data_IF_884432436061
#
_entry.id   IF_884432436061
#
_cell.length_a   1.000
_cell.length_b   1.000
_cell.length_c   1.000
_cell.angle_alpha   90.00
_cell.angle_beta   90.00
_cell.angle_gamma   90.00
#
_symmetry.space_group_name_H-M   'P 1'
#
loop_
_entity.id
_entity.type
_entity.pdbx_description
1 polymer ?
#
# COMPACT_ATOMS: atom_id res chain seq x y z
N UNK A 1 -14.07 -22.29 8.55
CA UNK A 1 -12.41 -22.58 9.16
C UNK A 1 -11.95 -23.35 7.45
N UNK A 2 -12.13 -22.67 6.65
CA UNK A 2 -11.70 -23.14 5.07
C UNK A 2 -10.45 -23.24 5.84
N UNK A 3 -9.57 -24.79 5.23
CA UNK A 3 -8.01 -24.71 5.49
C UNK A 3 -7.60 -24.42 4.06
N UNK A 4 -6.88 -23.37 4.22
CA UNK A 4 -5.91 -22.84 3.01
C UNK A 4 -4.45 -23.83 3.04
N UNK A 5 -5.35 -24.84 2.18
CA UNK A 5 -4.47 -25.83 1.37
C UNK A 5 -4.32 -25.30 0.03
N UNK A 6 -3.63 -24.32 0.13
CA UNK A 6 -3.06 -23.73 -1.49
C UNK A 6 -2.05 -24.70 -2.12
N UNK A 7 -2.98 -25.72 -2.56
CA UNK A 7 -2.11 -25.99 -3.64
C UNK A 7 -1.99 -25.48 -4.60
N UNK A 8 -0.23 -24.78 -4.25
CA UNK A 8 0.73 -24.26 -5.59
C UNK A 8 -0.01 -25.37 -6.77
N UNK A 9 -0.18 -24.84 -7.76
CA UNK A 9 -0.44 -25.65 -9.18
C UNK A 9 0.81 -25.07 -10.04
N UNK A 10 1.60 -25.51 -10.04
CA UNK A 10 2.55 -25.57 -11.09
C UNK A 10 2.14 -25.49 -12.41
N UNK A 11 2.26 -24.53 -12.99
CA UNK A 11 2.00 -24.71 -14.55
C UNK A 11 2.85 -24.00 -15.43
N UNK A 12 3.22 -25.49 -16.38
CA UNK A 12 4.59 -25.80 -17.38
C UNK A 12 4.78 -24.46 -17.79
N UNK A 13 3.58 -23.72 -18.51
CA UNK A 13 3.84 -22.74 -19.59
C UNK A 13 4.45 -21.57 -18.80
N UNK A 14 4.96 -21.68 -17.36
CA UNK A 14 5.47 -20.78 -16.77
C UNK A 14 6.90 -21.15 -15.67
N UNK A 15 7.92 -20.06 -16.25
CA UNK A 15 9.07 -20.43 -15.28
C UNK A 15 9.15 -20.07 -13.98
N UNK A 16 9.54 -20.81 -12.58
CA UNK A 16 9.56 -20.37 -11.58
C UNK A 16 10.51 -20.12 -11.54
N UNK A 17 11.85 -19.13 -11.52
CA UNK A 17 13.51 -19.43 -11.88
C UNK A 17 13.46 -19.38 -10.09
N UNK A 18 12.76 -19.16 -9.29
CA UNK A 18 13.39 -19.25 -7.54
C UNK A 18 12.82 -20.29 -7.09
N UNK A 19 11.91 -21.34 -7.55
CA UNK A 19 10.68 -21.87 -7.22
C UNK A 19 9.11 -21.13 -6.69
N UNK A 20 8.54 -22.13 -6.84
CA UNK A 20 7.00 -22.05 -6.26
C UNK A 20 6.52 -21.51 -5.22
N UNK A 21 7.27 -21.97 -4.47
CA UNK A 21 7.37 -21.40 -3.13
C UNK A 21 8.16 -20.42 -2.53
N UNK A 22 9.05 -19.89 -3.07
CA UNK A 22 10.39 -19.31 -2.78
C UNK A 22 9.49 -17.49 -2.68
N UNK A 23 10.01 -16.91 -1.56
CA UNK A 23 9.61 -15.08 -1.95
C UNK A 23 10.95 -14.57 -0.77
N UNK A 24 11.10 -13.45 -1.15
CA UNK A 24 11.92 -12.76 -0.84
C UNK A 24 11.61 -12.59 0.99
N UNK A 25 12.86 -12.49 1.92
CA UNK A 25 12.81 -12.09 3.54
C UNK A 25 12.00 -10.67 3.16
N UNK A 26 10.94 -10.41 4.45
CA UNK A 26 10.25 -9.33 4.56
C UNK A 26 11.49 -8.33 5.02
N UNK A 27 11.42 -7.03 4.48
CA UNK A 27 12.35 -6.08 4.09
C UNK A 27 13.62 -5.98 3.84
N UNK A 28 13.59 -7.08 2.90
CA UNK A 28 14.74 -7.64 2.52
C UNK A 28 14.33 -7.29 0.82
N UNK A 29 15.37 -6.79 0.18
CA UNK A 29 14.81 -5.89 -1.23
C UNK A 29 15.58 -6.74 -2.16
N UNK A 30 14.72 -7.75 -2.72
CA UNK A 30 15.25 -9.22 -3.70
C UNK A 30 15.31 -8.42 -5.00
N UNK A 31 16.52 -7.88 -5.89
CA UNK A 31 16.02 -8.35 -7.38
C UNK A 31 15.63 -8.67 -8.20
N UNK A 32 15.18 -8.90 -9.15
CA UNK A 32 14.01 -9.84 -10.19
C UNK A 32 14.51 -9.77 -11.43
N UNK A 33 14.84 -8.21 -11.51
CA UNK A 33 15.60 -7.87 -12.83
C UNK A 33 16.34 -6.67 -13.11
N UNK A 34 17.27 -6.21 -13.71
CA UNK A 34 17.97 -5.36 -13.71
C UNK A 34 17.47 -3.87 -13.20
N UNK A 35 17.61 -3.47 -11.86
CA UNK A 35 17.32 -2.46 -11.32
C UNK A 35 15.53 -2.54 -11.05
N UNK A 36 14.83 -3.15 -10.75
CA UNK A 36 13.86 -3.81 -10.32
C UNK A 36 14.01 -4.40 -9.16
N UNK A 37 13.52 -4.16 -8.12
CA UNK A 37 13.44 -5.32 -6.79
C UNK A 37 11.94 -5.42 -6.20
N UNK A 38 12.23 -6.40 -5.98
CA UNK A 38 10.60 -6.46 -4.85
C UNK A 38 11.14 -6.40 -3.40
N UNK A 39 10.01 -5.83 -2.63
CA UNK A 39 10.04 -5.65 -1.41
C UNK A 39 8.74 -6.04 -1.05
N UNK A 40 9.03 -7.34 -0.01
CA UNK A 40 8.13 -7.50 1.11
C UNK A 40 7.67 -6.67 2.14
N UNK A 41 6.11 -6.43 2.30
CA UNK A 41 5.93 -5.56 3.35
C UNK A 41 4.70 -6.75 4.51
N UNK A 42 4.78 -6.18 5.65
CA UNK A 42 3.48 -7.10 6.39
C UNK A 42 2.34 -6.35 6.37
N UNK A 43 1.67 -7.40 6.42
CA UNK A 43 -0.09 -6.84 6.64
C UNK A 43 -0.75 -7.51 7.90
N UNK A 44 -1.19 -6.82 8.58
CA UNK A 44 -2.02 -7.41 9.74
C UNK A 44 -3.34 -8.06 9.82
N UNK A 45 -3.54 -8.70 8.41
CA UNK A 45 -4.58 -9.46 8.18
C UNK A 45 -4.35 -11.03 7.37
N UNK A 46 -5.27 -11.41 6.92
CA UNK A 46 -4.70 -13.17 6.68
C UNK A 46 -4.41 -13.04 5.33
N UNK A 47 -3.77 -12.24 4.34
CA UNK A 47 -2.99 -12.08 3.89
C UNK A 47 -1.70 -12.14 4.24
N UNK A 48 -1.22 -11.46 5.33
CA UNK A 48 0.08 -11.76 5.54
C UNK A 48 1.27 -10.50 5.34
N UNK A 49 1.05 -10.42 4.22
CA UNK A 49 2.14 -9.35 3.49
C UNK A 49 1.49 -8.83 2.14
N UNK A 50 2.05 -7.90 1.80
CA UNK A 50 1.96 -6.92 0.03
C UNK A 50 3.26 -6.83 -0.38
N UNK A 51 3.38 -7.03 -1.51
CA UNK A 51 4.45 -6.89 -2.46
C UNK A 51 4.61 -5.42 -3.21
N UNK A 52 5.38 -4.63 -2.64
CA UNK A 52 6.22 -3.38 -3.22
C UNK A 52 7.37 -3.73 -4.32
N UNK A 53 7.84 -2.55 -4.79
CA UNK A 53 8.13 -2.10 -5.94
C UNK A 53 9.47 -1.11 -5.70
N UNK A 54 10.72 -1.42 -5.45
CA UNK A 54 11.75 -0.01 -6.00
C UNK A 54 12.51 -0.20 -7.33
N UNK A 55 12.33 0.68 -7.75
CA UNK A 55 13.11 0.82 -9.39
C UNK A 55 13.60 1.86 -9.25
N UNK A 56 15.19 1.45 -9.94
CA UNK A 56 16.21 1.96 -10.09
C UNK A 56 16.09 3.71 -11.09
N UNK A 57 15.98 4.84 -10.50
CA UNK A 57 16.06 5.92 -11.26
C UNK A 57 16.69 6.79 -11.50
N UNK A 58 17.59 6.55 -12.49
CA UNK A 58 19.19 7.42 -12.58
C UNK A 58 19.65 7.26 -11.11
N UNK A 59 20.11 7.93 -10.38
CA UNK A 59 21.10 7.79 -9.48
C UNK A 59 20.48 7.25 -8.04
N UNK A 60 19.04 7.30 -8.43
CA UNK A 60 18.04 6.83 -7.05
C UNK A 60 17.13 5.85 -7.48
N UNK A 61 16.08 5.84 -7.16
CA UNK A 61 15.26 4.73 -6.61
C UNK A 61 13.63 5.58 -6.40
N UNK A 62 12.49 5.10 -7.64
CA UNK A 62 11.31 5.25 -7.82
C UNK A 62 10.97 4.28 -6.72
N UNK A 63 9.90 4.32 -5.85
CA UNK A 63 9.41 3.40 -5.08
C UNK A 63 7.82 3.26 -5.69
N UNK A 64 7.07 2.16 -5.61
CA UNK A 64 6.35 1.57 -6.09
C UNK A 64 5.14 1.24 -5.08
N UNK A 65 4.22 1.62 -4.82
CA UNK A 65 3.46 1.44 -3.28
C UNK A 65 3.95 1.95 -2.06
N UNK A 66 3.42 1.94 -0.97
CA UNK A 66 4.04 2.78 0.31
C UNK A 66 3.92 1.19 1.90
N UNK A 67 3.25 0.29 1.32
CA UNK A 67 2.68 -0.64 2.77
C UNK A 67 1.66 0.42 3.44
N UNK A 68 1.09 -0.65 3.88
CA UNK A 68 -0.03 -0.46 5.32
C UNK A 68 0.48 0.82 6.37
N UNK A 69 -0.32 1.57 6.75
CA UNK A 69 0.07 2.84 7.69
C UNK A 69 -0.29 2.14 9.17
N UNK A 70 1.09 1.17 9.16
CA UNK A 70 1.77 0.65 10.68
C UNK A 70 2.89 1.48 11.56
N UNK A 71 3.28 0.94 12.56
CA UNK A 71 4.66 1.21 12.84
C UNK A 71 5.27 -0.31 12.82
N UNK A 72 5.00 -1.53 12.32
CA UNK A 72 5.41 -2.38 12.07
C UNK A 72 6.39 -2.12 10.14
N UNK A 73 5.21 -1.16 9.69
CA UNK A 73 5.52 -1.25 8.11
C UNK A 73 6.62 0.16 7.99
N UNK A 74 6.51 0.71 9.05
CA UNK A 74 7.53 2.07 9.16
C UNK A 74 8.86 1.18 9.55
N UNK A 75 8.80 0.43 10.52
CA UNK A 75 10.16 -0.39 11.05
C UNK A 75 10.83 -0.96 9.48
N UNK A 76 9.99 -1.80 9.10
CA UNK A 76 10.64 -2.31 7.70
C UNK A 76 11.25 -1.50 6.96
N UNK A 77 10.17 -0.20 6.36
CA UNK A 77 11.30 0.78 6.13
C UNK A 77 12.47 1.18 6.41
N UNK A 78 12.19 1.60 7.91
CA UNK A 78 13.62 2.28 8.38
C UNK A 78 15.31 1.19 8.23
N UNK A 79 14.64 -0.06 8.50
CA UNK A 79 15.58 -1.32 7.63
C UNK A 79 15.94 -0.90 6.56
N UNK A 80 14.76 -0.98 5.56
CA UNK A 80 15.60 -0.85 3.96
C UNK A 80 16.08 0.89 3.99
N UNK A 81 16.11 1.69 4.89
CA UNK A 81 16.67 3.01 4.33
C UNK A 81 18.21 3.05 5.36
N UNK A 82 18.55 1.75 5.87
CA UNK A 82 19.77 1.82 6.50
C UNK A 82 20.77 0.71 5.74
N UNK A 83 19.79 -0.31 5.24
CA UNK A 83 20.70 -1.05 4.52
C UNK A 83 20.87 -1.27 3.38
N UNK A 84 19.62 -0.72 2.53
CA UNK A 84 19.43 -0.94 0.92
C UNK A 84 20.09 0.57 -0.24
N UNK A 85 18.86 1.42 0.81
CA UNK A 85 19.08 2.62 -0.14
C UNK A 85 19.29 4.31 1.06
N UNK A 86 18.90 5.15 1.07
CA UNK A 86 19.29 6.20 2.11
C UNK A 86 17.50 6.82 2.00
N UNK A 87 16.91 7.86 2.41
CA UNK A 87 15.78 8.78 2.12
C UNK A 87 16.20 9.62 0.80
N UNK A 88 17.48 9.80 0.92
CA UNK A 88 17.99 11.17 -0.30
C UNK A 88 17.57 10.46 -1.84
N UNK A 89 18.06 9.17 -1.74
CA UNK A 89 18.27 8.47 -2.95
C UNK A 89 16.43 8.44 -3.78
N UNK A 90 15.76 8.47 -2.44
CA UNK A 90 14.18 8.12 -3.28
C UNK A 90 13.94 9.38 -4.02
N UNK A 91 13.45 9.13 -5.09
CA UNK A 91 12.85 10.50 -6.47
C UNK A 91 11.41 10.38 -6.07
N UNK A 92 10.75 9.65 -5.74
CA UNK A 92 9.26 9.76 -5.80
C UNK A 92 9.16 8.24 -5.61
N UNK A 93 7.60 8.64 -4.51
CA UNK A 93 6.38 7.15 -4.51
C UNK A 93 5.45 7.55 -5.63
N UNK A 94 5.01 6.13 -6.43
CA UNK A 94 3.95 5.82 -7.05
C UNK A 94 3.18 5.10 -6.20
N UNK A 95 1.74 5.51 -6.47
CA UNK A 95 1.20 4.69 -5.62
C UNK A 95 -0.05 4.18 -6.68
N UNK A 96 -0.27 2.93 -7.00
CA UNK A 96 -0.92 2.51 -8.20
C UNK A 96 -2.53 2.75 -7.56
N UNK A 97 -2.91 2.50 -6.43
CA UNK A 97 -4.45 2.87 -5.98
C UNK A 97 -4.73 3.30 -4.49
N UNK A 98 -5.62 3.63 -4.06
CA UNK A 98 -6.04 4.30 -2.46
C UNK A 98 -5.99 3.07 -1.75
N UNK A 99 -5.85 1.94 -1.99
CA UNK A 99 -6.72 0.74 -0.75
C UNK A 99 -4.68 1.20 0.17
N UNK A 100 -5.45 0.91 1.26
CA UNK A 100 -4.64 1.53 2.40
C UNK A 100 -3.30 0.71 2.91
N UNK A 101 -2.92 -0.67 2.10
CA UNK A 101 -2.21 -1.22 1.95
C UNK A 101 -1.07 -0.69 0.69
N UNK A 102 -1.43 0.25 0.26
CA UNK A 102 -1.07 0.61 -1.25
C UNK A 102 -0.36 1.97 -1.21
N UNK A 103 -1.49 2.43 -0.21
CA UNK A 103 -1.36 4.27 0.09
C UNK A 103 -0.93 4.58 1.45
N UNK A 104 -1.00 3.96 2.23
CA UNK A 104 -0.99 4.39 3.55
C UNK A 104 0.36 4.83 4.32
N UNK A 105 1.05 4.38 4.05
CA UNK A 105 2.83 4.82 3.82
C UNK A 105 2.96 6.10 3.15
N UNK A 106 2.81 6.73 2.38
CA UNK A 106 3.00 7.03 1.11
C UNK A 106 3.05 8.49 1.90
N UNK A 107 2.19 9.26 2.41
CA UNK A 107 2.79 10.68 3.22
C UNK A 107 3.69 10.99 3.98
N UNK A 108 3.48 9.71 4.53
CA UNK A 108 5.14 9.99 5.66
C UNK A 108 6.36 9.44 4.60
N UNK A 109 6.31 8.28 3.74
CA UNK A 109 7.48 8.21 2.67
C UNK A 109 8.07 9.75 2.08
N UNK A 110 6.79 10.31 1.70
CA UNK A 110 7.10 12.01 0.98
C UNK A 110 7.72 12.77 1.77
N UNK A 111 7.35 12.58 2.91
CA UNK A 111 8.01 13.46 3.96
C UNK A 111 9.59 13.25 4.40
N UNK A 112 9.92 11.73 4.73
CA UNK A 112 10.86 11.31 5.22
C UNK A 112 12.01 11.48 4.26
N UNK A 113 11.37 11.23 2.98
CA UNK A 113 12.56 10.99 1.57
C UNK A 113 12.21 12.78 0.88
N UNK A 114 11.98 13.72 1.28
CA UNK A 114 11.66 14.95 0.61
C UNK A 114 11.29 14.45 -1.01
N UNK A 115 10.08 13.95 -0.93
CA UNK A 115 10.23 13.09 -2.54
C UNK A 115 8.04 13.66 -2.31
N UNK A 116 8.14 13.96 -4.13
CA UNK A 116 6.78 13.59 -4.47
C UNK A 116 5.73 12.23 -4.46
N UNK A 117 4.54 12.54 -4.31
CA UNK A 117 3.70 11.48 -4.33
C UNK A 117 3.24 11.41 -5.69
N UNK A 118 3.48 10.33 -6.53
CA UNK A 118 2.46 9.97 -8.16
C UNK A 118 1.33 9.58 -7.64
N UNK A 119 0.05 9.83 -8.33
CA UNK A 119 -1.15 9.04 -8.05
C UNK A 119 -1.96 9.64 -9.26
N UNK A 120 -2.79 8.86 -9.91
CA UNK A 120 -3.53 8.83 -10.72
C UNK A 120 -4.69 10.20 -9.83
N UNK A 121 -6.09 11.02 -11.30
CA UNK A 121 -6.61 12.03 -10.57
C UNK A 121 -7.59 11.26 -10.51
N UNK A 122 -8.08 10.31 -10.92
CA UNK A 122 -9.23 9.08 -10.34
C UNK A 122 -8.72 8.69 -8.84
N UNK A 123 -7.79 8.12 -8.52
CA UNK A 123 -7.35 7.06 -7.41
C UNK A 123 -7.68 8.36 -6.03
N UNK A 124 -6.62 9.44 -6.83
CA UNK A 124 -6.93 10.67 -5.78
C UNK A 124 -7.82 11.87 -5.67
N UNK A 125 -8.65 11.83 -6.40
CA UNK A 125 -10.28 11.91 -6.44
C UNK A 125 -11.11 11.62 -5.11
N UNK A 126 -10.68 9.80 -5.24
CA UNK A 126 -11.57 8.52 -4.48
C UNK A 126 -11.00 8.68 -2.95
N UNK A 127 -9.42 8.44 -3.20
CA UNK A 127 -8.84 9.00 -2.06
C UNK A 127 -9.72 10.11 -0.89
N UNK A 128 -9.60 11.09 -1.54
CA UNK A 128 -10.11 12.60 -0.91
C UNK A 128 -11.98 12.65 -0.05
N UNK A 129 -12.47 11.49 -1.81
CA UNK A 129 -13.95 11.70 -0.83
C UNK A 129 -13.99 10.83 0.09
N UNK A 130 -13.18 9.71 0.16
CA UNK A 130 -12.95 8.41 1.13
C UNK A 130 -12.46 9.38 2.28
N UNK A 131 -11.81 10.21 2.37
CA UNK A 131 -10.89 10.53 3.58
C UNK A 131 -11.45 11.69 4.43
N UNK A 132 -12.45 12.59 3.45
CA UNK A 132 -12.86 13.70 3.88
C UNK A 132 -14.26 13.75 4.44
N UNK A 133 -14.86 12.41 4.16
CA UNK A 133 -16.21 12.04 4.50
C UNK A 133 -16.90 12.92 5.93
N UNK A 134 -17.95 13.12 6.27
CA UNK A 134 -18.66 13.10 7.65
C UNK A 134 -18.69 11.32 7.65
N UNK A 135 -17.44 11.20 9.42
CA UNK A 135 -17.34 10.14 9.65
C UNK A 135 -19.03 9.28 10.39
N UNK A 136 -19.63 10.69 10.98
CA UNK A 136 -20.82 10.01 11.51
C UNK A 136 -21.60 10.25 10.66
N UNK A 137 -21.74 10.49 9.59
CA UNK A 137 -22.94 9.92 8.42
C UNK A 137 -22.48 9.09 8.23
N UNK A 138 -20.90 8.31 7.53
CA UNK A 138 -20.63 7.28 7.27
C UNK A 138 -20.68 6.26 7.95
N UNK A 139 -20.83 6.08 8.84
CA UNK A 139 -21.07 5.38 10.20
C UNK A 139 -22.52 4.69 10.70
N UNK A 140 -23.33 5.82 10.23
CA UNK A 140 -24.90 5.42 10.57
C UNK A 140 -25.30 5.23 9.21
N UNK A 141 -25.00 5.58 7.86
CA UNK A 141 -25.59 5.18 6.55
C UNK A 141 -24.67 3.42 6.37
N UNK A 142 -23.46 3.45 7.15
CA UNK A 142 -22.99 1.79 7.08
C UNK A 142 -24.02 0.87 7.65
N UNK A 143 -23.77 0.93 9.12
CA UNK A 143 -24.61 0.48 9.69
C UNK A 143 -26.21 0.18 9.75
N UNK A 144 -26.80 1.13 8.70
CA UNK A 144 -27.80 0.96 8.41
C UNK A 144 -28.27 0.11 7.23
N UNK A 145 -27.27 0.41 6.10
CA UNK A 145 -27.43 -0.56 5.11
C UNK A 145 -26.50 -1.91 5.32
N UNK A 146 -26.01 -2.67 6.06
CA UNK A 146 -25.50 -3.69 6.70
C UNK A 146 -26.32 -4.44 7.20
N UNK A 147 -27.31 -3.83 7.99
CA UNK A 147 -28.64 -3.93 8.68
C UNK A 147 -29.59 -4.65 7.70
N UNK A 148 -29.72 -3.43 7.02
CA UNK A 148 -30.87 -4.34 5.93
C UNK A 148 -30.70 -5.27 4.88
N UNK A 149 -29.15 -5.55 4.85
CA UNK A 149 -28.75 -6.86 4.02
C UNK A 149 -28.73 -8.35 5.13
N UNK A 150 -29.46 -8.05 6.27
CA UNK A 150 -29.32 -9.10 7.63
C UNK A 150 -28.19 -9.34 8.16
N UNK A 151 -26.74 -8.62 8.38
CA UNK A 151 -25.43 -9.02 9.13
C UNK A 151 -25.55 -8.78 10.27
N UNK A 152 -25.12 -9.66 11.41
CA UNK A 152 -25.37 -9.27 12.38
C UNK A 152 -25.03 -8.11 13.10
N UNK A 153 -25.16 -7.83 14.25
CA UNK A 153 -24.68 -6.33 14.86
C UNK A 153 -23.17 -6.23 14.57
N UNK A 154 -22.50 -7.01 15.37
CA UNK A 154 -20.97 -7.48 15.70
C UNK A 154 -20.25 -7.65 14.57
N UNK A 155 -20.41 -8.22 13.82
CA UNK A 155 -20.03 -8.03 12.58
C UNK A 155 -19.55 -7.03 11.83
N UNK A 156 -21.07 -5.91 11.91
CA UNK A 156 -21.47 -4.54 11.19
C UNK A 156 -20.55 -3.74 12.57
N UNK A 157 -20.37 -4.01 13.55
CA UNK A 157 -19.18 -2.60 13.81
C UNK A 157 -17.91 -2.98 13.79
N UNK A 158 -17.61 -4.57 13.59
CA UNK A 158 -16.40 -4.17 13.23
C UNK A 158 -15.96 -4.21 11.91
N UNK A 159 -17.09 -4.01 11.08
CA UNK A 159 -16.85 -4.08 9.73
C UNK A 159 -16.18 -2.08 9.59
N UNK A 160 -17.49 -1.61 10.36
CA UNK A 160 -17.71 -0.11 10.54
C UNK A 160 -16.46 0.63 11.29
N UNK A 161 -15.86 -0.69 12.19
CA UNK A 161 -14.58 0.44 13.11
C UNK A 161 -13.08 0.22 11.87
N UNK A 162 -13.58 -0.80 11.51
CA UNK A 162 -12.12 -0.91 9.98
C UNK A 162 -12.48 -0.23 9.15
N UNK A 163 -13.71 0.27 8.57
CA UNK A 163 -13.46 1.20 7.22
C UNK A 163 -13.51 3.07 8.24
N UNK A 164 -13.47 3.11 9.49
CA UNK A 164 -13.80 4.18 10.12
C UNK A 164 -11.65 4.93 9.88
N UNK A 165 -12.42 6.33 9.93
CA UNK A 165 -11.37 7.30 9.01
C UNK A 165 -10.75 7.95 10.45
N UNK A 166 -9.89 6.72 11.39
CA UNK A 166 -9.92 7.74 13.30
C UNK A 166 -8.04 8.26 12.38
N UNK A 167 -7.31 8.09 11.89
CA UNK A 167 -6.23 8.65 11.14
C UNK A 167 -5.99 10.47 11.04
N UNK A 168 -5.16 10.47 12.21
CA UNK A 168 -5.00 11.77 11.83
C UNK A 168 -4.85 12.98 10.32
N UNK A 169 -4.95 13.66 10.45
CA UNK A 169 -5.08 14.51 8.84
C UNK A 169 -3.70 14.77 8.57
N UNK A 170 -2.97 14.67 9.33
CA UNK A 170 -1.02 14.86 9.10
C UNK A 170 -0.47 13.37 8.43
N UNK A 171 -1.17 12.40 8.90
CA UNK A 171 -0.93 10.97 8.25
C UNK A 171 -1.34 10.81 6.63
N UNK A 172 -2.55 12.25 5.95
CA UNK A 172 -2.91 11.55 4.77
C UNK A 172 -1.93 12.27 4.22
N UNK A 173 -2.44 11.34 2.54
CA UNK A 173 -1.46 12.14 1.69
C UNK A 173 -2.53 13.96 1.41
N UNK A 174 -1.72 14.34 0.98
CA UNK A 174 -2.14 16.06 0.92
C UNK A 174 -1.82 16.32 -0.80
N UNK A 175 -2.87 17.38 -1.25
CA UNK A 175 -2.43 17.65 -2.49
C UNK A 175 -1.29 18.33 -2.94
N UNK A 176 -0.28 18.87 -1.83
CA UNK A 176 0.48 19.38 -1.68
C UNK A 176 1.84 18.85 -2.30
N UNK A 177 1.52 17.52 -1.53
CA UNK A 177 2.34 16.10 -1.40
C UNK A 177 2.38 15.45 -3.06
N UNK A 178 1.28 15.75 -3.86
CA UNK A 178 0.96 14.99 -4.87
C UNK A 178 1.48 15.57 -6.18
N UNK A 179 1.93 14.75 -7.06
CA UNK A 179 1.63 15.07 -8.83
C UNK A 179 0.70 14.46 -9.22
N UNK A 180 -0.34 15.01 -10.09
CA UNK A 180 -0.91 14.05 -10.49
C UNK A 180 -0.91 13.63 -12.02
N UNK A 181 -0.62 12.14 -12.55
CA UNK A 181 -0.42 11.87 -13.15
C UNK A 181 -0.93 11.95 -14.35
N UNK A 182 -1.41 12.67 -15.05
CA UNK A 182 -2.18 12.71 -16.21
C UNK A 182 -2.39 11.77 -17.34
N UNK A 183 -3.31 11.16 -18.16
CA UNK A 183 -3.54 10.27 -19.17
C UNK A 183 -2.84 10.89 -20.56
N UNK A 184 -1.77 9.90 -20.72
CA UNK A 184 -0.50 10.24 -21.97
C UNK A 184 0.49 10.99 -21.47
N UNK A 185 0.60 11.38 -20.48
CA UNK A 185 1.88 11.46 -19.62
C UNK A 185 2.78 10.67 -19.55
N UNK A 186 4.08 10.48 -21.07
CA UNK A 186 5.47 9.69 -20.30
C UNK A 186 6.08 10.06 -19.41
N UNK A 187 6.63 9.84 -18.33
CA UNK A 187 7.65 9.52 -17.01
C UNK A 187 9.01 9.80 -17.62
#
# INVERSE_FOLDING_TARGET
MIPLSTKYVQRPELEYPFGLRWSPEEGEPFEVADGVHWLRMPLPIALDHINLWLLRDGDGWTVVDSGFGSDECREVWEHVFTTFLTPSQVKRVIVTHLHPDHIGLASWLALRCECPVLISKGEFEMYNNITIRDEAAFQLESQQFFTEMGYDTDVIAKFVHFMSNDKPVESRVQASMCEVIRDGGVM
#
